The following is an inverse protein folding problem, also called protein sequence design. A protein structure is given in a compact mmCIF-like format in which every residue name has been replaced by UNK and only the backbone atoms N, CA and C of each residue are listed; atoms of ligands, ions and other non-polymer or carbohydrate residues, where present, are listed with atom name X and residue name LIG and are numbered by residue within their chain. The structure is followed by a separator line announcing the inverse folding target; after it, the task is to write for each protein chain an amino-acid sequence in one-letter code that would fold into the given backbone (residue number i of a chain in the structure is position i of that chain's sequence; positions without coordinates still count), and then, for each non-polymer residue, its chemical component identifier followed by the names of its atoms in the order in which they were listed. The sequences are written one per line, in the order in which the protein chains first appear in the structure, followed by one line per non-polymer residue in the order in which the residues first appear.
data_IF_432434313445
#
_entry.id   IF_432434313445
#
_cell.length_a   1.000
_cell.length_b   1.000
_cell.length_c   1.000
_cell.angle_alpha   90.00
_cell.angle_beta   90.00
_cell.angle_gamma   90.00
#
_symmetry.space_group_name_H-M   'P 1'
#
loop_
_entity.id
_entity.type
_entity.pdbx_description
1 polymer ?
#
# COMPACT_ATOMS: atom_id res chain seq x y z
N UNK A 1 -4.01 -29.28 34.46
CA UNK A 1 -4.98 -28.23 32.75
C UNK A 1 -3.99 -27.02 32.22
N UNK A 2 -2.61 -26.73 32.63
CA UNK A 2 -2.02 -25.70 31.77
C UNK A 2 -0.87 -26.10 30.63
N UNK A 3 -0.85 -27.18 30.35
CA UNK A 3 0.67 -27.32 29.72
C UNK A 3 -0.22 -27.09 28.05
N UNK A 4 -1.26 -27.36 27.44
CA UNK A 4 -2.00 -27.47 26.08
C UNK A 4 -1.70 -25.98 25.51
N UNK A 5 -2.17 -24.97 27.35
CA UNK A 5 -2.53 -23.72 26.71
C UNK A 5 -1.83 -22.58 26.51
N UNK A 6 -0.70 -23.22 26.93
CA UNK A 6 0.70 -22.44 26.96
C UNK A 6 1.56 -22.62 25.51
N UNK A 7 1.25 -23.46 25.02
CA UNK A 7 1.67 -24.12 23.54
C UNK A 7 0.89 -23.29 22.33
N UNK A 8 -0.51 -23.45 22.35
CA UNK A 8 -1.36 -22.66 21.50
C UNK A 8 -1.35 -20.73 21.76
N UNK A 9 -0.82 -20.41 22.76
CA UNK A 9 -0.31 -19.07 23.10
C UNK A 9 0.81 -18.69 22.29
N UNK A 10 2.01 -19.32 22.60
CA UNK A 10 3.14 -19.40 21.95
C UNK A 10 3.07 -19.43 20.31
N UNK A 11 2.27 -20.78 19.62
CA UNK A 11 1.72 -20.68 18.34
C UNK A 11 1.28 -19.07 17.92
N UNK A 12 0.53 -18.79 18.33
CA UNK A 12 -0.80 -17.51 18.25
C UNK A 12 0.76 -16.50 18.47
N UNK A 13 1.36 -16.44 19.05
CA UNK A 13 2.13 -15.28 19.48
C UNK A 13 3.76 -15.56 18.08
N UNK A 14 3.52 -16.49 17.65
CA UNK A 14 4.27 -16.91 16.88
C UNK A 14 4.30 -16.04 14.73
N UNK A 15 2.78 -16.87 15.02
CA UNK A 15 1.99 -16.07 13.93
C UNK A 15 2.13 -14.93 13.88
N UNK A 16 1.23 -14.13 14.76
CA UNK A 16 1.14 -12.55 14.91
C UNK A 16 2.47 -12.22 15.04
N UNK A 17 3.51 -12.65 15.26
CA UNK A 17 4.96 -11.90 14.79
C UNK A 17 5.60 -12.22 13.31
N UNK A 18 4.67 -13.49 12.48
CA UNK A 18 5.23 -13.35 11.32
C UNK A 18 4.21 -12.37 10.89
N UNK A 19 2.82 -11.74 10.94
CA UNK A 19 1.96 -11.27 10.38
C UNK A 19 2.58 -9.85 10.17
N UNK A 20 3.00 -9.40 11.89
CA UNK A 20 3.53 -7.90 12.18
C UNK A 20 4.74 -7.84 11.44
N UNK A 21 5.71 -8.31 10.60
CA UNK A 21 6.86 -8.52 9.94
C UNK A 21 6.94 -8.66 8.45
N UNK A 22 5.54 -8.93 7.99
CA UNK A 22 5.15 -9.23 6.72
C UNK A 22 4.68 -8.01 6.44
N UNK A 23 3.38 -7.11 7.15
CA UNK A 23 2.86 -6.13 7.05
C UNK A 23 3.40 -4.80 7.53
N UNK A 24 4.42 -4.24 6.82
CA UNK A 24 5.12 -3.24 6.95
C UNK A 24 3.91 -2.19 5.95
N UNK A 25 3.36 -1.38 6.50
CA UNK A 25 2.51 -0.67 5.59
C UNK A 25 3.08 0.18 4.91
N UNK A 26 4.59 1.03 5.16
CA UNK A 26 5.48 2.17 4.47
C UNK A 26 6.52 1.54 3.56
N UNK A 27 6.57 0.03 3.69
CA UNK A 27 7.34 -1.10 2.97
C UNK A 27 6.23 -1.39 1.63
N UNK A 28 4.97 -1.31 2.07
CA UNK A 28 4.08 -2.08 0.92
C UNK A 28 3.80 -0.90 -0.27
N UNK A 29 3.53 0.37 0.69
CA UNK A 29 3.16 1.64 -0.26
C UNK A 29 4.30 2.10 -0.92
N UNK A 30 5.15 2.04 -0.41
CA UNK A 30 7.06 2.25 -1.85
C UNK A 30 6.91 1.26 -2.28
N UNK A 31 6.73 -0.03 -2.44
CA UNK A 31 6.61 -1.37 -3.39
C UNK A 31 5.45 -1.44 -4.44
N UNK A 32 4.46 -0.41 -3.80
CA UNK A 32 3.19 -0.47 -4.96
C UNK A 32 3.47 0.97 -5.49
N UNK A 33 4.31 1.95 -5.12
CA UNK A 33 4.65 2.75 -6.05
C UNK A 33 5.62 2.79 -6.87
N UNK A 34 6.29 2.18 -6.38
CA UNK A 34 7.97 1.53 -7.38
C UNK A 34 7.10 0.98 -8.68
N UNK A 35 6.19 -0.24 -8.45
CA UNK A 35 5.61 -0.73 -9.60
C UNK A 35 4.87 -0.16 -10.63
N UNK A 36 4.10 0.98 -10.08
CA UNK A 36 3.08 1.62 -10.51
C UNK A 36 4.43 2.94 -11.57
N UNK A 37 5.20 3.56 -11.25
CA UNK A 37 6.14 4.18 -12.36
C UNK A 37 6.85 3.23 -12.98
N UNK A 38 7.07 1.99 -12.91
CA UNK A 38 7.95 0.89 -13.72
C UNK A 38 7.24 0.99 -14.85
N UNK A 39 5.49 0.89 -14.50
CA UNK A 39 4.45 0.56 -15.87
C UNK A 39 4.53 2.14 -17.07
N UNK A 40 5.29 3.24 -16.43
CA UNK A 40 5.68 4.33 -17.49
C UNK A 40 4.00 5.08 -17.31
N UNK A 41 3.69 5.62 -16.35
CA UNK A 41 1.95 6.03 -16.25
C UNK A 41 2.36 7.50 -16.82
N UNK A 42 1.22 7.92 -17.44
CA UNK A 42 0.73 8.30 -18.26
C UNK A 42 1.71 10.04 -17.44
N UNK A 43 2.45 10.35 -17.55
CA UNK A 43 2.95 12.41 -17.22
C UNK A 43 1.85 13.12 -17.53
N UNK A 44 1.41 13.92 -16.83
CA UNK A 44 0.43 15.25 -17.71
C UNK A 44 2.10 16.09 -18.21
N UNK A 45 1.40 16.67 -19.25
CA UNK A 45 2.37 16.84 -20.50
C UNK A 45 1.53 18.04 -21.01
N UNK A 46 0.59 18.69 -20.37
CA UNK A 46 -0.41 19.86 -20.70
C UNK A 46 -0.23 21.17 -21.06
N UNK A 47 1.44 22.08 -20.17
CA UNK A 47 1.55 23.60 -19.75
C UNK A 47 0.44 23.52 -18.89
N UNK A 48 0.23 24.90 -18.87
CA UNK A 48 -0.63 25.63 -18.15
C UNK A 48 -1.80 25.27 -18.06
N UNK A 49 -2.89 24.35 -18.65
CA UNK A 49 -3.69 23.73 -18.93
C UNK A 49 -4.69 23.32 -17.37
N UNK A 50 -5.22 24.35 -16.81
CA UNK A 50 -5.54 24.02 -15.10
C UNK A 50 -6.99 22.84 -15.81
N UNK A 51 -7.59 22.96 -16.28
CA UNK A 51 -8.81 21.92 -16.25
C UNK A 51 -8.03 20.65 -16.95
N UNK A 52 -7.23 20.32 -17.93
CA UNK A 52 -6.57 19.65 -17.89
C UNK A 52 -5.44 18.88 -16.59
N UNK A 53 -5.37 19.24 -16.27
CA UNK A 53 -4.18 19.28 -14.75
C UNK A 53 -5.31 18.80 -13.51
N UNK A 54 -6.48 19.26 -13.40
CA UNK A 54 -7.81 18.72 -12.73
C UNK A 54 -7.86 16.74 -12.91
N UNK A 55 -7.84 17.21 -14.39
CA UNK A 55 -8.80 16.02 -14.57
C UNK A 55 -7.49 14.43 -14.76
N UNK A 56 -6.16 15.22 -14.90
CA UNK A 56 -5.18 14.60 -14.69
C UNK A 56 -5.13 13.66 -12.99
N UNK A 57 -4.97 14.49 -11.97
CA UNK A 57 -5.23 14.56 -11.05
C UNK A 57 -6.05 13.08 -10.32
N UNK A 58 -7.29 13.37 -11.17
CA UNK A 58 -8.66 12.53 -10.60
C UNK A 58 -8.64 11.37 -11.06
N UNK A 59 -7.59 11.18 -12.42
CA UNK A 59 -7.45 10.14 -12.41
C UNK A 59 -6.62 9.13 -11.86
N UNK A 60 -4.99 10.04 -11.61
CA UNK A 60 -3.78 9.69 -10.51
C UNK A 60 -4.63 9.35 -9.23
N UNK A 61 -5.69 10.00 -8.61
CA UNK A 61 -5.98 9.40 -7.20
C UNK A 61 -6.63 8.23 -7.49
N UNK A 62 -7.61 7.99 -8.19
CA UNK A 62 -8.83 6.39 -9.13
C UNK A 62 -6.95 5.65 -8.90
N UNK A 63 -6.27 5.72 -9.12
CA UNK A 63 -5.15 4.58 -9.21
C UNK A 63 -4.42 4.47 -7.80
N UNK A 64 -4.21 5.66 -7.68
CA UNK A 64 -3.89 5.43 -5.43
C UNK A 64 -4.92 4.80 -4.89
N UNK A 65 -5.90 5.06 -5.11
CA UNK A 65 -6.87 4.38 -4.46
C UNK A 65 -7.23 2.88 -4.74
N UNK A 66 -6.89 2.45 -5.91
CA UNK A 66 -6.96 0.95 -6.51
C UNK A 66 -5.96 0.37 -6.24
N UNK A 67 -4.65 1.00 -5.40
CA UNK A 67 -3.49 0.38 -5.07
C UNK A 67 -3.60 0.00 -3.57
N UNK A 68 -4.83 0.90 -2.73
CA UNK A 68 -4.41 0.73 -1.88
C UNK A 68 -3.63 1.96 -0.75
N UNK A 69 -3.66 3.11 -1.72
CA UNK A 69 -2.87 4.12 -0.74
C UNK A 69 -3.82 5.06 -0.20
N UNK A 70 -3.65 5.08 1.42
CA UNK A 70 -4.62 6.02 1.86
C UNK A 70 -3.88 7.32 1.67
N UNK A 71 -4.69 8.47 2.39
CA UNK A 71 -4.12 9.84 2.76
C UNK A 71 -3.51 9.91 4.04
N UNK A 72 -2.13 9.67 4.56
CA UNK A 72 -1.85 9.44 6.44
C UNK A 72 -1.76 11.22 6.51
#
# INVERSE_FOLDING_TARGET
AGRGNAQIAEALATLAGIVAKDHQPEREDEMRLERFMKHNPKLFTGGYNPEGAVKWVEEVEIIFEAMGCTEE
#
